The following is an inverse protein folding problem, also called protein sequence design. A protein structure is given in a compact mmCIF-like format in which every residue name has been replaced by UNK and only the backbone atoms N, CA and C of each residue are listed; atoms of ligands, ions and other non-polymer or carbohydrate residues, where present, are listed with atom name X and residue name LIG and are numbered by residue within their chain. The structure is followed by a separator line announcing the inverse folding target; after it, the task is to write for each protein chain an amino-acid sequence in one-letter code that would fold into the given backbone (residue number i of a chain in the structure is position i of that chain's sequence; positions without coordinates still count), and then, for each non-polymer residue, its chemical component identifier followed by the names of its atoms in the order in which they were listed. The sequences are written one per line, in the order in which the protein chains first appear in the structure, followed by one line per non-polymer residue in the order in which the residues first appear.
data_IF_632016264906
#
_entry.id   IF_632016264906
#
_cell.length_a   1.000
_cell.length_b   1.000
_cell.length_c   1.000
_cell.angle_alpha   90.00
_cell.angle_beta   90.00
_cell.angle_gamma   90.00
#
_symmetry.space_group_name_H-M   'P 1'
#
loop_
_entity.id
_entity.type
_entity.pdbx_description
1 polymer ?
#
# COMPACT_ATOMS: atom_id res chain seq x y z
N UNK A 1 -51.90 21.08 -6.45
CA UNK A 1 -51.93 20.91 -5.15
C UNK A 1 -51.21 19.85 -4.67
N UNK A 2 -51.91 18.55 -5.11
CA UNK A 2 -50.82 17.49 -4.54
C UNK A 2 -49.31 16.96 -4.86
N UNK A 3 -48.91 17.95 -6.33
CA UNK A 3 -47.87 18.02 -6.22
C UNK A 3 -46.47 18.83 -5.33
N UNK A 4 -47.00 19.52 -4.68
CA UNK A 4 -46.46 20.80 -3.84
C UNK A 4 -46.49 20.42 -2.75
N UNK A 5 -47.62 19.21 -1.44
CA UNK A 5 -47.32 18.69 -0.86
C UNK A 5 -46.68 17.71 -0.81
N UNK A 6 -46.28 16.97 -1.84
CA UNK A 6 -45.23 15.94 -2.34
C UNK A 6 -44.23 16.76 -2.14
N UNK A 7 -44.00 17.54 -2.79
CA UNK A 7 -41.84 18.48 -2.69
C UNK A 7 -42.17 18.63 -1.55
N UNK A 8 -43.09 19.21 -0.56
CA UNK A 8 -42.67 19.66 0.86
C UNK A 8 -42.43 18.58 1.74
N UNK A 9 -42.95 17.45 1.40
CA UNK A 9 -43.08 16.58 1.62
C UNK A 9 -41.15 15.63 1.69
N UNK A 10 -41.31 15.32 0.52
CA UNK A 10 -39.94 14.73 0.25
C UNK A 10 -38.84 16.10 0.59
N UNK A 11 -38.65 17.11 0.63
CA UNK A 11 -37.63 18.01 1.37
C UNK A 11 -37.43 17.84 2.83
N UNK A 12 -38.20 17.51 3.42
CA UNK A 12 -38.11 17.15 4.46
C UNK A 12 -37.50 16.17 4.86
N UNK A 13 -37.83 15.21 4.20
CA UNK A 13 -37.62 13.61 4.43
C UNK A 13 -35.88 14.17 3.75
N UNK A 14 -35.16 14.57 3.38
CA UNK A 14 -34.18 15.01 2.78
C UNK A 14 -33.20 15.43 3.53
N UNK A 15 -33.71 16.41 3.72
CA UNK A 15 -32.92 17.43 5.11
C UNK A 15 -32.79 16.78 6.61
N UNK A 16 -34.00 15.71 6.64
CA UNK A 16 -33.59 15.03 8.13
C UNK A 16 -32.36 14.02 7.76
N UNK A 17 -32.13 13.04 6.54
CA UNK A 17 -31.25 12.35 6.44
C UNK A 17 -29.84 13.38 6.14
N UNK A 18 -30.01 14.78 5.98
CA UNK A 18 -28.70 14.82 5.57
C UNK A 18 -27.96 15.10 6.98
N UNK A 19 -29.08 16.05 7.88
CA UNK A 19 -28.32 16.16 9.00
C UNK A 19 -28.28 14.96 10.19
N UNK A 20 -28.75 13.75 9.68
CA UNK A 20 -28.67 12.73 10.76
C UNK A 20 -27.62 12.55 10.12
N UNK A 21 -26.59 12.17 8.53
CA UNK A 21 -26.17 11.74 8.18
C UNK A 21 -24.53 12.16 8.70
N UNK A 22 -24.82 14.44 8.89
CA UNK A 22 -23.32 14.83 9.00
C UNK A 22 -23.23 15.05 10.72
N UNK A 23 -24.58 14.86 11.49
CA UNK A 23 -24.15 14.70 12.96
C UNK A 23 -23.69 13.09 13.54
N UNK A 24 -23.42 12.18 12.57
CA UNK A 24 -23.15 10.90 12.50
C UNK A 24 -21.68 10.66 12.40
N UNK A 25 -21.15 12.01 11.00
CA UNK A 25 -20.12 11.95 10.85
C UNK A 25 -19.07 12.66 11.76
N UNK A 26 -19.48 13.67 12.03
CA UNK A 26 -19.29 14.63 13.20
C UNK A 26 -19.08 14.06 14.20
N UNK A 27 -19.45 13.18 14.74
CA UNK A 27 -19.06 12.44 16.16
C UNK A 27 -18.32 11.22 16.10
N UNK A 28 -18.35 10.63 14.32
CA UNK A 28 -17.67 9.75 13.95
C UNK A 28 -15.99 10.31 14.26
N UNK A 29 -16.01 11.14 13.38
CA UNK A 29 -14.97 11.82 13.12
C UNK A 29 -13.99 12.33 14.91
N UNK A 30 -14.76 12.50 15.50
CA UNK A 30 -14.35 13.01 16.99
C UNK A 30 -13.95 11.63 17.70
N UNK A 31 -14.87 10.81 17.29
CA UNK A 31 -14.09 9.63 18.40
C UNK A 31 -12.67 8.53 17.43
N UNK A 32 -12.84 9.00 16.28
CA UNK A 32 -11.74 8.70 15.37
C UNK A 32 -10.35 9.61 15.83
N UNK A 33 -10.57 10.91 16.00
CA UNK A 33 -9.49 11.60 16.13
C UNK A 33 -8.73 11.12 17.59
N UNK A 34 -9.79 11.06 18.13
CA UNK A 34 -9.59 10.24 19.92
C UNK A 34 -8.13 9.30 19.70
N UNK A 35 -8.84 8.21 18.81
CA UNK A 35 -8.42 7.13 18.40
C UNK A 35 -6.68 7.09 17.72
N UNK A 36 -7.07 8.16 16.66
CA UNK A 36 -5.52 8.79 15.58
C UNK A 36 -4.56 9.22 16.78
N UNK A 37 -4.88 10.00 17.94
CA UNK A 37 -4.11 10.41 19.04
C UNK A 37 -3.18 9.58 20.04
N UNK A 38 -3.90 7.94 19.71
CA UNK A 38 -2.96 6.78 20.51
C UNK A 38 -2.56 5.97 19.51
N UNK A 39 -2.36 6.52 18.55
CA UNK A 39 -1.97 5.56 17.22
C UNK A 39 -0.64 5.87 17.44
N UNK A 40 0.13 4.94 17.12
CA UNK A 40 1.77 4.97 16.18
C UNK A 40 1.62 4.95 15.20
N UNK A 41 2.75 5.50 14.53
CA UNK A 41 3.12 6.38 13.26
C UNK A 41 2.47 5.06 11.65
N UNK A 42 2.10 4.00 11.85
CA UNK A 42 1.94 3.40 11.02
C UNK A 42 0.71 2.63 11.01
N UNK A 43 -0.01 2.63 12.37
CA UNK A 43 -1.22 2.50 12.05
C UNK A 43 -2.34 4.39 12.47
N UNK A 44 -1.62 4.59 12.55
CA UNK A 44 -2.04 6.32 12.52
C UNK A 44 -2.48 6.64 10.77
N UNK A 45 -1.18 6.47 9.79
CA UNK A 45 -1.64 6.53 8.76
C UNK A 45 -2.26 5.80 7.93
N UNK A 46 -2.66 4.85 8.28
CA UNK A 46 -3.64 3.93 7.91
C UNK A 46 -5.14 4.55 8.26
N UNK A 47 -5.46 4.47 9.49
CA UNK A 47 -6.61 5.11 10.16
C UNK A 47 -7.00 6.35 9.33
N UNK A 48 -5.71 7.28 9.45
CA UNK A 48 -6.19 8.58 8.33
C UNK A 48 -6.55 8.61 6.92
N UNK A 49 -5.73 7.34 6.47
CA UNK A 49 -5.84 7.05 4.92
C UNK A 49 -7.86 6.62 4.39
N UNK A 50 -8.04 5.69 5.44
CA UNK A 50 -9.48 4.96 5.50
C UNK A 50 -10.46 6.00 6.09
N UNK A 51 -10.20 6.89 7.01
CA UNK A 51 -10.89 8.04 7.06
C UNK A 51 -11.45 9.01 6.08
N UNK A 52 -10.24 9.61 5.40
CA UNK A 52 -10.63 10.30 4.15
C UNK A 52 -11.45 9.65 3.15
N UNK A 53 -11.09 8.37 2.75
CA UNK A 53 -11.86 7.59 1.89
C UNK A 53 -13.12 7.38 2.18
N UNK A 54 -13.56 7.18 3.59
CA UNK A 54 -14.87 7.02 4.31
C UNK A 54 -15.56 8.49 3.85
N UNK A 55 -15.19 9.74 4.40
CA UNK A 55 -15.71 11.06 4.15
C UNK A 55 -15.68 11.39 3.13
N UNK A 56 -14.59 10.91 1.89
CA UNK A 56 -15.04 11.47 0.47
C UNK A 56 -16.20 10.18 -0.23
N UNK A 57 -16.57 9.03 -0.07
CA UNK A 57 -17.54 8.02 -0.45
C UNK A 57 -18.84 8.76 -0.15
N UNK A 58 -19.23 9.40 1.57
CA UNK A 58 -20.34 9.35 2.22
C UNK A 58 -20.58 10.98 1.56
N UNK A 59 -19.35 11.68 1.24
CA UNK A 59 -20.20 13.40 0.19
C UNK A 59 -20.43 13.24 -0.64
N UNK A 60 -19.80 11.88 -1.55
CA UNK A 60 -20.13 11.73 -2.70
C UNK A 60 -21.38 11.26 -3.00
N UNK A 61 -21.84 10.54 -2.06
CA UNK A 61 -23.27 9.49 -1.79
C UNK A 61 -23.81 10.89 -1.93
N UNK A 62 -23.67 11.56 -0.67
CA UNK A 62 -24.81 12.83 -0.71
C UNK A 62 -25.11 14.03 -1.84
N UNK A 63 -23.58 14.00 -2.34
CA UNK A 63 -23.69 14.92 -3.63
C UNK A 63 -24.76 14.61 -4.53
N UNK A 64 -24.69 13.16 -4.78
CA UNK A 64 -25.09 12.25 -5.66
C UNK A 64 -26.88 12.23 -5.56
N UNK A 65 -26.87 11.70 -4.47
CA UNK A 65 -28.74 11.83 -3.67
C UNK A 65 -29.45 12.92 -4.22
N UNK A 66 -28.82 14.13 -3.79
CA UNK A 66 -28.90 15.37 -4.17
C UNK A 66 -29.61 15.95 -5.46
N UNK A 67 -28.10 15.39 -6.12
CA UNK A 67 -28.11 15.92 -7.91
C UNK A 67 -29.26 14.37 -8.64
N UNK A 68 -29.84 14.08 -7.73
CA UNK A 68 -30.52 12.82 -8.51
C UNK A 68 -31.59 13.10 -9.49
N UNK A 69 -31.59 12.91 -10.67
CA UNK A 69 -32.61 12.98 -11.66
C UNK A 69 -33.25 11.92 -11.99
N UNK A 70 -34.86 11.84 -11.56
CA UNK A 70 -35.58 10.62 -11.41
C UNK A 70 -35.28 9.78 -13.32
N UNK A 71 -35.47 10.89 -14.13
CA UNK A 71 -35.37 10.39 -15.27
C UNK A 71 -33.79 10.27 -15.90
N UNK A 72 -32.81 10.75 -15.58
CA UNK A 72 -31.57 10.20 -16.01
C UNK A 72 -31.36 9.70 -16.70
N UNK A 73 -30.02 9.38 -17.41
CA UNK A 73 -29.72 8.11 -17.88
C UNK A 73 -28.91 6.97 -17.60
N UNK A 74 -29.36 5.70 -18.23
CA UNK A 74 -29.37 4.65 -17.88
C UNK A 74 -28.12 4.30 -16.53
N UNK A 75 -26.77 5.07 -17.24
CA UNK A 75 -25.50 4.94 -16.25
C UNK A 75 -26.03 5.91 -15.18
N UNK A 76 -27.03 6.48 -14.58
CA UNK A 76 -27.02 7.26 -13.73
C UNK A 76 -27.78 6.41 -12.75
N UNK A 77 -28.41 5.72 -13.03
CA UNK A 77 -29.32 4.86 -12.29
C UNK A 77 -28.52 4.31 -11.05
N UNK A 78 -27.37 3.51 -11.27
CA UNK A 78 -26.69 2.54 -10.77
C UNK A 78 -25.79 3.65 -9.58
N UNK A 79 -25.38 4.99 -9.96
CA UNK A 79 -24.72 6.18 -9.08
C UNK A 79 -24.64 6.30 -7.77
N UNK A 80 -25.91 5.78 -7.05
CA UNK A 80 -26.40 5.98 -6.19
C UNK A 80 -26.20 4.62 -5.13
N UNK A 81 -26.50 3.53 -5.35
CA UNK A 81 -26.58 2.35 -5.27
C UNK A 81 -24.78 2.03 -4.98
N UNK A 82 -24.27 2.20 -5.88
CA UNK A 82 -22.81 1.72 -5.95
C UNK A 82 -21.86 2.88 -5.04
N UNK A 83 -22.44 4.16 -4.60
CA UNK A 83 -21.39 4.41 -3.57
C UNK A 83 -22.18 4.37 -2.42
N UNK A 84 -23.20 4.32 -2.53
CA UNK A 84 -23.76 3.17 -0.68
C UNK A 84 -22.84 2.51 -0.78
N UNK A 85 -23.29 1.23 -1.42
CA UNK A 85 -21.62 -0.14 -1.45
C UNK A 85 -20.43 0.62 -1.37
N UNK A 86 -19.91 1.23 -1.90
CA UNK A 86 -18.89 1.82 -1.46
C UNK A 86 -18.22 2.56 0.01
N UNK A 87 -19.64 3.02 0.48
CA UNK A 87 -19.34 3.27 1.89
C UNK A 87 -19.45 2.64 2.80
N UNK A 88 -19.94 1.46 2.23
CA UNK A 88 -20.24 -0.01 2.96
C UNK A 88 -18.90 -0.66 3.31
N UNK A 89 -18.16 -1.02 2.36
CA UNK A 89 -17.15 -1.66 2.16
C UNK A 89 -16.16 -0.90 2.86
N UNK A 90 -15.30 0.43 2.78
CA UNK A 90 -14.58 1.13 2.89
C UNK A 90 -14.82 0.85 4.85
N UNK A 91 -16.02 1.24 5.41
CA UNK A 91 -16.55 0.67 6.56
C UNK A 91 -16.08 -0.49 7.06
N UNK A 92 -16.44 -1.73 6.65
CA UNK A 92 -15.94 -2.60 7.04
C UNK A 92 -14.91 -3.35 6.88
N UNK A 93 -14.18 -2.50 5.89
CA UNK A 93 -12.52 -2.42 5.76
C UNK A 93 -11.61 -1.80 7.13
N UNK A 94 -12.42 -0.51 7.44
CA UNK A 94 -11.55 0.06 8.54
C UNK A 94 -12.29 -0.91 10.40
N UNK A 95 -13.15 -1.66 10.00
CA UNK A 95 -13.40 -2.62 11.15
C UNK A 95 -12.32 -3.68 10.93
N UNK A 96 -11.87 -4.56 9.50
CA UNK A 96 -11.58 -5.41 9.83
C UNK A 96 -10.09 -5.29 9.23
N UNK A 97 -9.34 -4.08 9.51
CA UNK A 97 -8.23 -3.13 9.78
C UNK A 97 -7.46 -3.53 10.72
N UNK A 98 -6.02 -3.26 11.33
CA UNK A 98 -5.38 -3.66 12.04
C UNK A 98 -5.47 -2.39 13.27
N UNK A 99 -5.51 -3.31 14.50
CA UNK A 99 -6.07 -2.76 15.05
C UNK A 99 -4.76 -2.55 16.56
N UNK A 100 -3.76 -2.61 15.99
CA UNK A 100 -2.82 -2.14 16.99
C UNK A 100 -1.72 -1.82 15.76
N UNK A 101 -0.37 -0.97 16.34
CA UNK A 101 0.53 -1.06 15.22
C UNK A 101 1.46 -1.89 14.97
N UNK A 102 1.36 -3.11 16.16
CA UNK A 102 2.33 -4.42 15.40
C UNK A 102 1.51 -4.74 14.56
N UNK A 103 0.45 -4.72 14.42
CA UNK A 103 -0.62 -5.90 13.41
C UNK A 103 -0.47 -5.06 12.06
N UNK A 104 -0.24 -3.28 12.18
CA UNK A 104 0.10 -2.79 11.06
C UNK A 104 1.34 -2.58 10.46
N UNK A 105 2.26 -3.15 10.90
CA UNK A 105 3.51 -2.65 10.69
C UNK A 105 3.96 -4.05 9.73
N UNK A 106 3.10 -5.43 10.37
CA UNK A 106 3.47 -6.83 10.08
C UNK A 106 2.63 -6.81 8.87
N UNK A 107 1.16 -6.09 8.75
CA UNK A 107 0.73 -6.43 7.49
C UNK A 107 0.91 -5.90 6.54
N UNK A 108 1.67 -4.60 6.41
CA UNK A 108 2.78 -3.85 5.74
C UNK A 108 3.63 -4.40 5.18
N UNK A 109 4.84 -4.87 5.65
CA UNK A 109 5.50 -5.37 5.36
C UNK A 109 5.52 -6.62 4.53
N UNK A 110 4.48 -7.51 5.06
CA UNK A 110 4.21 -8.60 4.26
C UNK A 110 3.54 -7.99 2.62
N UNK A 111 2.51 -6.64 2.67
CA UNK A 111 2.30 -6.25 1.37
C UNK A 111 3.44 -6.13 0.48
N UNK A 112 4.77 -5.14 1.27
CA UNK A 112 6.00 -5.10 0.67
C UNK A 112 6.66 -6.41 -0.05
N UNK A 113 6.89 -7.44 0.84
CA UNK A 113 7.73 -8.30 0.17
C UNK A 113 6.42 -9.37 -0.89
N UNK A 114 5.53 -9.58 -0.73
CA UNK A 114 4.61 -9.84 -2.06
C UNK A 114 4.34 -8.93 -3.33
N UNK A 115 4.69 -7.24 -3.42
CA UNK A 115 4.83 -6.71 -4.36
C UNK A 115 6.14 -6.74 -5.05
N UNK A 116 7.06 -6.70 -4.52
CA UNK A 116 8.43 -7.44 -4.84
C UNK A 116 8.60 -8.82 -6.01
N UNK A 117 7.89 -9.61 -4.85
CA UNK A 117 7.48 -11.10 -5.23
C UNK A 117 7.66 -10.78 -6.39
N UNK A 118 5.77 -10.24 -6.95
CA UNK A 118 5.18 -10.33 -8.24
C UNK A 118 6.07 -9.07 -8.71
N UNK A 119 6.76 -8.49 -8.94
CA UNK A 119 7.73 -7.45 -9.44
C UNK A 119 8.90 -8.79 -10.44
N UNK A 120 9.60 -9.57 -9.27
CA UNK A 120 10.38 -10.20 -9.54
C UNK A 120 9.93 -11.24 -10.84
N UNK A 121 8.51 -11.73 -10.73
CA UNK A 121 7.73 -12.93 -11.26
C UNK A 121 7.62 -12.25 -13.09
N UNK A 122 7.19 -10.79 -12.69
CA UNK A 122 7.11 -10.29 -13.90
C UNK A 122 8.35 -9.78 -14.74
N UNK A 123 9.24 -9.61 -13.95
CA UNK A 123 10.72 -9.31 -14.81
C UNK A 123 11.18 -10.86 -15.54
N UNK A 124 11.24 -11.70 -14.87
CA UNK A 124 11.42 -12.86 -14.98
C UNK A 124 10.46 -13.81 -16.64
N UNK A 125 9.68 -13.08 -16.42
CA UNK A 125 8.19 -13.89 -17.59
C UNK A 125 8.98 -12.60 -18.79
N UNK A 126 9.53 -11.99 -18.94
CA UNK A 126 9.49 -10.95 -20.23
C UNK A 126 11.01 -11.41 -20.06
N UNK A 127 11.96 -11.99 -19.61
CA UNK A 127 13.25 -12.50 -19.93
C UNK A 127 12.90 -13.95 -20.91
N UNK A 128 12.45 -14.81 -19.93
CA UNK A 128 11.77 -15.86 -20.83
C UNK A 128 11.13 -15.53 -22.10
N UNK A 129 10.61 -14.70 -22.15
CA UNK A 129 10.14 -14.52 -23.53
C UNK A 129 10.54 -14.10 -24.46
N UNK A 130 11.50 -13.56 -24.18
CA UNK A 130 12.81 -13.00 -25.14
C UNK A 130 13.52 -13.93 -25.93
N UNK A 131 14.03 -14.90 -25.40
CA UNK A 131 14.79 -16.12 -25.62
C UNK A 131 14.03 -17.18 -26.57
N UNK A 132 12.18 -16.81 -26.91
CA UNK A 132 11.88 -17.46 -28.09
C UNK A 132 11.70 -17.67 -29.59
N UNK A 133 11.97 -16.68 -29.52
CA UNK A 133 11.94 -15.83 -31.56
C UNK A 133 13.58 -15.63 -32.22
N UNK A 134 14.32 -16.60 -32.24
CA UNK A 134 15.35 -16.30 -33.42
C UNK A 134 14.51 -16.25 -34.23
N UNK A 135 13.65 -15.99 -34.81
CA UNK A 135 13.44 -15.90 -36.47
C UNK A 135 14.02 -14.92 -37.32
N UNK A 136 15.27 -15.05 -38.09
CA UNK A 136 16.29 -14.06 -38.85
C UNK A 136 15.10 -13.46 -40.15
N UNK A 137 14.74 -12.30 -39.43
CA UNK A 137 14.14 -11.00 -40.04
C UNK A 137 14.69 -10.32 -40.03
N UNK A 138 15.62 -9.25 -41.02
CA UNK A 138 15.85 -8.23 -40.61
C UNK A 138 15.01 -7.00 -40.61
N UNK A 139 14.57 -6.60 -39.47
CA UNK A 139 13.66 -5.68 -39.01
C UNK A 139 14.64 -4.64 -38.29
N UNK A 140 14.95 -3.50 -38.90
CA UNK A 140 15.71 -2.13 -39.17
C UNK A 140 14.40 -1.62 -37.58
N UNK A 141 14.96 -1.86 -36.97
CA UNK A 141 14.14 -1.40 -35.70
C UNK A 141 15.40 -0.53 -35.38
N UNK A 142 15.10 0.71 -35.15
CA UNK A 142 15.73 2.15 -34.36
C UNK A 142 15.72 1.94 -32.81
N UNK A 143 16.24 0.74 -32.49
CA UNK A 143 16.51 0.77 -30.93
C UNK A 143 17.89 0.88 -31.22
N UNK A 144 18.39 1.68 -30.54
CA UNK A 144 19.57 2.50 -30.05
C UNK A 144 20.59 1.28 -28.83
N UNK A 145 20.24 0.20 -28.98
CA UNK A 145 20.93 -1.11 -27.95
C UNK A 145 20.63 -2.69 -28.60
N UNK A 146 21.74 -3.00 -28.72
CA UNK A 146 22.40 -4.14 -29.51
C UNK A 146 21.42 -5.29 -28.34
N UNK A 147 21.41 -6.63 -29.15
CA UNK A 147 20.04 -7.73 -27.82
C UNK A 147 21.09 -8.13 -27.02
N UNK A 148 22.44 -7.44 -26.92
CA UNK A 148 23.13 -8.41 -25.92
C UNK A 148 23.40 -7.11 -24.73
N UNK A 149 23.04 -5.93 -24.96
CA UNK A 149 23.34 -5.01 -24.03
C UNK A 149 21.61 -5.38 -23.27
N UNK A 150 20.72 -5.63 -24.00
CA UNK A 150 19.25 -5.92 -23.74
C UNK A 150 18.83 -6.80 -22.85
N UNK A 151 19.57 -7.75 -23.39
CA UNK A 151 19.94 -9.28 -22.11
C UNK A 151 20.77 -8.60 -20.93
N UNK A 152 22.04 -8.23 -21.26
CA UNK A 152 22.52 -7.95 -19.54
C UNK A 152 22.05 -7.05 -19.03
N UNK A 153 21.25 -5.87 -19.38
CA UNK A 153 20.10 -4.89 -18.38
C UNK A 153 19.45 -5.97 -17.83
N UNK A 154 18.32 -7.09 -18.94
CA UNK A 154 17.29 -7.55 -18.08
C UNK A 154 17.91 -8.82 -16.91
N UNK A 155 19.11 -9.00 -17.09
CA UNK A 155 19.80 -10.30 -16.18
C UNK A 155 20.12 -9.35 -15.33
N UNK A 156 20.75 -7.95 -15.18
CA UNK A 156 20.94 -7.27 -13.96
C UNK A 156 19.79 -6.81 -12.82
N UNK A 157 18.95 -6.53 -13.78
CA UNK A 157 17.10 -6.41 -13.17
C UNK A 157 16.60 -7.32 -12.23
N UNK A 158 16.78 -8.27 -12.87
CA UNK A 158 16.32 -10.19 -12.13
C UNK A 158 17.48 -9.98 -10.82
N UNK A 159 18.76 -10.13 -11.17
CA UNK A 159 19.49 -10.44 -9.94
C UNK A 159 19.36 -8.97 -8.65
N UNK A 160 19.04 -8.24 -9.28
CA UNK A 160 18.32 -6.85 -8.04
C UNK A 160 17.16 -7.22 -7.26
N UNK A 161 16.15 -7.28 -8.33
CA UNK A 161 14.87 -7.76 -8.14
C UNK A 161 14.73 -8.97 -7.13
N UNK A 162 16.01 -9.99 -7.40
CA UNK A 162 16.05 -11.22 -6.69
C UNK A 162 16.77 -10.97 -4.65
N UNK A 163 17.47 -10.47 -5.03
CA UNK A 163 18.46 -9.71 -3.90
C UNK A 163 17.81 -9.26 -3.13
N UNK A 164 16.56 -8.38 -3.65
CA UNK A 164 15.98 -7.62 -2.34
C UNK A 164 14.59 -8.47 -1.96
N UNK A 165 14.37 -9.07 -2.75
CA UNK A 165 13.33 -10.41 -2.65
C UNK A 165 13.84 -11.02 -1.22
N UNK A 166 15.14 -11.85 -1.55
CA UNK A 166 15.89 -12.26 -0.69
C UNK A 166 15.97 -11.64 0.89
N UNK A 167 15.89 -10.63 0.78
CA UNK A 167 16.27 -9.71 1.68
C UNK A 167 15.02 -9.47 2.52
N UNK A 168 14.00 -9.32 1.89
CA UNK A 168 12.88 -8.63 2.42
C UNK A 168 11.84 -9.64 3.38
N UNK A 169 11.90 -10.86 2.97
CA UNK A 169 11.49 -11.86 2.48
C UNK A 169 11.59 -12.96 4.21
N UNK A 170 12.91 -13.09 5.03
CA UNK A 170 13.20 -13.28 5.83
C UNK A 170 12.50 -12.45 7.10
N UNK A 171 12.63 -11.22 6.79
CA UNK A 171 11.97 -10.10 7.51
C UNK A 171 10.36 -10.61 7.68
N UNK A 172 9.44 -10.69 6.80
CA UNK A 172 8.46 -10.75 6.85
C UNK A 172 8.10 -12.04 7.88
N UNK A 173 9.18 -13.14 8.19
CA UNK A 173 8.89 -14.31 9.16
C UNK A 173 9.29 -13.99 10.66
N UNK A 174 10.56 -13.26 10.78
CA UNK A 174 10.90 -12.25 11.84
C UNK A 174 9.45 -11.46 12.48
N UNK A 175 9.34 -10.65 11.87
CA UNK A 175 8.07 -9.63 12.04
C UNK A 175 7.10 -10.67 12.42
N UNK A 176 6.59 -11.71 12.22
CA UNK A 176 5.50 -12.31 12.77
C UNK A 176 5.67 -12.79 13.70
N UNK A 177 6.89 -13.37 14.43
CA UNK A 177 7.13 -13.83 15.80
C UNK A 177 7.21 -12.71 16.80
N UNK A 178 7.94 -11.36 15.58
CA UNK A 178 7.86 -10.53 17.01
C UNK A 178 6.46 -9.93 17.45
N UNK A 179 6.33 -9.93 19.06
CA UNK A 179 5.04 -10.21 19.51
C UNK A 179 5.42 -8.44 20.42
N UNK A 180 4.38 -8.01 20.98
CA UNK A 180 3.90 -6.39 21.13
C UNK A 180 4.42 -6.21 22.70
N UNK A 181 4.09 -7.48 23.51
CA UNK A 181 3.88 -7.98 24.84
C UNK A 181 4.54 -7.58 25.82
N UNK A 182 5.81 -7.08 25.74
CA UNK A 182 6.83 -5.96 26.50
C UNK A 182 6.67 -4.50 26.34
N UNK A 183 5.89 -3.68 25.45
CA UNK A 183 5.48 -2.35 25.67
C UNK A 183 6.94 -1.47 25.14
N UNK A 184 8.48 -2.26 24.70
CA UNK A 184 9.63 -1.57 24.77
C UNK A 184 9.70 -0.85 23.10
N UNK A 185 8.80 0.61 23.55
CA UNK A 185 8.90 1.70 22.68
C UNK A 185 10.14 1.64 21.66
N UNK A 186 11.26 1.31 21.92
CA UNK A 186 12.68 0.87 21.42
C UNK A 186 12.79 0.38 20.18
N UNK A 187 11.62 -1.09 20.49
CA UNK A 187 11.55 -1.62 19.27
C UNK A 187 10.39 -1.33 18.58
N UNK A 188 9.44 -0.86 18.49
CA UNK A 188 8.50 -0.54 17.56
C UNK A 188 9.43 0.53 16.54
N UNK A 189 9.79 1.56 17.38
CA UNK A 189 10.57 2.72 16.40
C UNK A 189 11.28 2.17 15.80
N UNK A 190 12.13 0.75 15.94
CA UNK A 190 13.29 -0.37 15.02
C UNK A 190 12.11 -0.61 14.16
N UNK A 191 11.30 -1.04 14.05
CA UNK A 191 10.17 -1.74 13.70
C UNK A 191 9.53 -0.60 12.28
N UNK A 192 9.11 0.46 12.67
CA UNK A 192 8.74 1.52 12.12
C UNK A 192 10.07 2.11 10.86
N UNK A 193 10.95 1.75 10.91
CA UNK A 193 12.21 2.34 10.75
C UNK A 193 12.46 2.00 9.66
N UNK A 194 12.21 0.18 10.14
CA UNK A 194 12.47 -1.23 9.36
C UNK A 194 11.52 -0.96 7.63
N UNK A 195 10.01 -0.90 8.51
CA UNK A 195 8.94 -0.66 6.92
C UNK A 195 9.08 0.26 6.19
N UNK A 196 9.38 1.27 6.54
CA UNK A 196 9.97 2.73 5.98
C UNK A 196 10.85 2.21 4.99
N UNK A 197 12.29 1.44 5.62
CA UNK A 197 13.25 1.33 4.44
C UNK A 197 12.97 0.00 3.15
N UNK A 198 11.99 -1.10 4.04
CA UNK A 198 11.05 -1.82 2.92
C UNK A 198 10.38 -1.49 1.72
N UNK A 199 9.46 -0.23 2.52
CA UNK A 199 8.74 0.42 1.46
C UNK A 199 9.58 1.43 0.25
N UNK A 200 11.05 2.29 0.58
CA UNK A 200 11.94 2.41 0.05
C UNK A 200 12.39 1.67 -0.94
N UNK A 201 12.64 0.73 -0.75
CA UNK A 201 13.06 -0.10 -1.44
C UNK A 201 12.04 -1.02 -2.80
N UNK A 202 11.09 -0.96 -2.25
CA UNK A 202 10.02 -1.65 -2.95
C UNK A 202 9.63 -0.43 -4.11
N UNK A 203 9.74 0.91 -3.57
CA UNK A 203 9.42 2.37 -4.59
C UNK A 203 10.70 2.28 -5.39
N UNK A 204 11.87 1.86 -5.45
CA UNK A 204 13.13 2.12 -6.04
C UNK A 204 12.60 0.70 -7.28
N UNK A 205 12.70 -0.24 -6.90
CA UNK A 205 12.43 -1.52 -7.83
C UNK A 205 10.94 -1.21 -8.70
N UNK A 206 10.40 -0.61 -8.21
CA UNK A 206 9.03 -0.42 -9.18
C UNK A 206 9.08 0.39 -9.90
N UNK A 207 10.40 1.62 -9.88
CA UNK A 207 10.61 2.30 -10.77
C UNK A 207 11.62 1.45 -11.47
N UNK A 208 12.55 0.75 -11.57
CA UNK A 208 13.47 -0.33 -12.35
C UNK A 208 12.61 -0.81 -13.15
N UNK A 209 11.16 -2.02 -12.71
CA UNK A 209 10.41 -2.38 -13.06
C UNK A 209 10.13 -1.84 -14.47
N UNK A 210 9.73 -0.62 -14.51
CA UNK A 210 9.23 0.13 -15.69
C UNK A 210 10.46 1.00 -16.70
N UNK A 211 11.24 0.90 -16.41
CA UNK A 211 12.49 1.54 -17.37
C UNK A 211 13.04 0.73 -18.01
N UNK A 212 12.60 1.54 -19.38
CA UNK A 212 12.53 0.32 -20.55
C UNK A 212 13.40 1.55 -21.00
N UNK A 213 15.17 1.65 -21.36
CA UNK A 213 15.61 2.98 -20.67
C UNK A 213 17.16 2.71 -21.64
N UNK A 214 17.52 3.97 -22.67
CA UNK A 214 18.38 3.61 -22.85
C UNK A 214 19.76 3.18 -22.17
N UNK A 215 21.44 3.12 -22.80
CA UNK A 215 22.57 2.92 -22.12
C UNK A 215 22.65 4.28 -21.29
N UNK A 216 22.94 5.55 -21.44
CA UNK A 216 23.07 6.75 -20.96
C UNK A 216 22.21 6.85 -19.47
N UNK A 217 20.89 6.24 -19.78
CA UNK A 217 20.06 5.93 -18.37
C UNK A 217 20.30 4.78 -17.50
N UNK A 218 21.30 3.86 -18.02
CA UNK A 218 21.96 2.48 -17.39
C UNK A 218 22.06 3.38 -16.36
N UNK A 219 23.20 4.46 -15.95
CA UNK A 219 23.89 5.27 -14.96
C UNK A 219 22.50 5.43 -14.28
N UNK A 220 21.49 6.14 -14.48
CA UNK A 220 20.85 6.24 -13.63
C UNK A 220 19.90 5.38 -12.66
N UNK A 221 20.33 3.74 -13.52
CA UNK A 221 19.75 2.56 -12.93
C UNK A 221 21.07 2.23 -12.19
N UNK A 222 22.32 2.28 -12.31
CA UNK A 222 23.56 2.37 -11.54
C UNK A 222 23.71 3.03 -10.34
N UNK A 223 22.95 4.54 -10.47
CA UNK A 223 23.07 5.13 -9.30
C UNK A 223 21.94 4.24 -8.13
N UNK A 224 20.69 4.34 -8.97
CA UNK A 224 19.77 3.78 -8.09
C UNK A 224 20.23 2.24 -7.33
N UNK A 225 20.71 1.30 -8.44
CA UNK A 225 21.54 0.29 -7.80
C UNK A 225 22.69 -0.02 -6.63
N UNK A 226 23.04 1.49 -6.40
CA UNK A 226 24.15 2.13 -5.11
C UNK A 226 22.98 2.55 -4.30
N UNK A 227 22.19 3.11 -4.37
CA UNK A 227 21.05 3.40 -3.23
C UNK A 227 20.13 2.38 -2.54
N UNK A 228 20.13 0.98 -3.32
CA UNK A 228 19.26 -0.25 -3.24
C UNK A 228 20.27 -1.39 -2.32
N UNK A 229 21.89 -1.16 -2.90
CA UNK A 229 23.06 -1.51 -2.31
C UNK A 229 23.55 -0.71 -0.65
N UNK A 230 23.36 0.38 -0.39
CA UNK A 230 23.44 0.68 0.81
C UNK A 230 22.02 0.71 1.36
N UNK A 231 20.76 0.27 0.81
CA UNK A 231 19.14 0.09 1.52
C UNK A 231 19.97 -1.49 2.31
N UNK A 232 20.26 -2.25 1.04
CA UNK A 232 20.61 -3.99 1.50
C UNK A 232 21.23 -3.58 2.45
N UNK A 233 22.59 -3.42 3.06
CA UNK A 233 23.13 -3.11 3.66
C UNK A 233 23.01 -2.63 5.28
N UNK A 234 21.92 -1.88 4.77
CA UNK A 234 20.99 -1.09 6.23
C UNK A 234 20.42 -2.04 6.62
N UNK A 235 19.62 -2.98 5.63
CA UNK A 235 18.68 -4.59 6.27
C UNK A 235 18.90 -5.21 7.04
N UNK A 236 20.50 -5.25 6.67
CA UNK A 236 21.26 -6.78 6.69
C UNK A 236 21.64 -6.17 8.44
N UNK A 237 21.78 -4.99 8.75
CA UNK A 237 22.13 -4.29 9.89
C UNK A 237 20.95 -4.49 10.78
N UNK A 238 20.07 -4.23 10.74
CA UNK A 238 18.82 -4.09 11.09
C UNK A 238 18.61 -5.69 11.66
N UNK A 239 18.46 -6.58 10.52
CA UNK A 239 17.73 -7.68 10.77
C UNK A 239 18.90 -8.42 11.96
N UNK A 240 20.53 -8.34 11.88
CA UNK A 240 21.03 -8.66 12.87
C UNK A 240 20.65 -7.72 14.26
N UNK A 241 20.31 -6.79 14.26
CA UNK A 241 19.79 -6.22 15.51
C UNK A 241 18.65 -6.53 15.98
N UNK A 242 18.02 -6.87 15.40
CA UNK A 242 16.38 -7.47 15.86
C UNK A 242 16.69 -8.76 16.62
N UNK A 243 17.75 -9.75 15.27
CA UNK A 243 17.99 -11.05 15.81
C UNK A 243 18.80 -10.73 17.34
N UNK A 244 19.29 -9.87 17.19
CA UNK A 244 20.29 -9.72 19.07
C UNK A 244 19.17 -9.63 19.80
N UNK A 245 18.09 -8.37 19.45
CA UNK A 245 17.01 -8.37 20.55
C UNK A 245 15.75 -9.48 20.66
N UNK A 246 15.39 -9.94 20.12
CA UNK A 246 15.02 -10.94 20.30
C UNK A 246 15.57 -12.56 21.01
N UNK A 247 17.00 -12.68 20.33
CA UNK A 247 17.59 -13.76 21.41
C UNK A 247 17.53 -12.97 22.99
N UNK A 248 17.53 -11.85 23.30
CA UNK A 248 18.04 -11.27 24.66
C UNK A 248 16.18 -11.15 25.13
N UNK A 249 15.20 -11.29 24.26
CA UNK A 249 13.98 -11.45 24.74
C UNK A 249 13.57 -13.20 25.11
N UNK A 250 14.24 -14.49 24.80
CA UNK A 250 13.76 -15.54 24.34
C UNK A 250 14.59 -16.00 25.71
N UNK A 251 16.20 -14.85 25.88
CA UNK A 251 16.77 -15.51 27.47
C UNK A 251 16.23 -14.69 28.70
N UNK A 252 15.18 -14.01 28.30
CA UNK A 252 14.47 -13.28 30.03
C UNK A 252 12.65 -13.68 29.30
N UNK A 253 12.37 -14.19 29.73
CA UNK A 253 11.45 -14.50 29.52
C UNK A 253 10.26 -13.76 30.99
N UNK A 254 10.57 -13.80 31.90
CA UNK A 254 10.10 -13.13 33.13
C UNK A 254 10.42 -11.81 33.42
N UNK A 255 10.90 -11.07 32.46
CA UNK A 255 11.67 -9.77 34.07
C UNK A 255 10.40 -8.94 34.38
N UNK A 256 9.60 -8.96 34.95
CA UNK A 256 8.88 -8.14 35.73
C UNK A 256 9.51 -6.60 36.08
N UNK A 257 9.34 -5.75 35.36
CA UNK A 257 8.73 -4.07 35.61
C UNK A 257 8.11 -3.32 35.14
#
# INVERSE_FOLDING_TARGET
MLHYFRGEVWAGIVLEIMQTTFNLLREFIWNFHLALFNARPTLSRILRQSMNELCDCTLNLLKCTISYEPYGSPSDRNRVPDLARKVVNVSDSLVKGPKTNSAAIKNALARVANDIGIVLREVENKAGSSTGQCDEEASTSNSEYTLEEKRTITELKICVVDDAFQLIKPLTHLVKIWNDAGGLSKTIGIMEGLLIRCISVRDRINEIKDCICPVREVDKIWEALKDMKSSASYLEKISVELGAMLAQLVLHPNGIF
#
